data_IF_088768951872
#
_entry.id   IF_088768951872
#
_cell.length_a   1.000
_cell.length_b   1.000
_cell.length_c   1.000
_cell.angle_alpha   90.00
_cell.angle_beta   90.00
_cell.angle_gamma   90.00
#
_symmetry.space_group_name_H-M   'P 1'
#
loop_
_entity.id
_entity.type
_entity.pdbx_description
1 polymer ?
#
# COMPACT_ATOMS: atom_id res chain seq x y z
N UNK A 1 41.20 -31.25 35.73
CA UNK A 1 40.96 -31.45 34.24
C UNK A 1 39.36 -30.13 34.08
N UNK A 2 39.73 -29.21 33.71
CA UNK A 2 38.67 -28.22 33.37
C UNK A 2 37.41 -28.40 32.25
N UNK A 3 36.17 -28.27 32.62
CA UNK A 3 35.26 -28.11 31.57
C UNK A 3 35.57 -27.16 30.22
N UNK A 4 36.26 -27.52 29.34
CA UNK A 4 35.71 -26.53 28.23
C UNK A 4 35.02 -25.48 27.61
N UNK A 5 35.05 -24.10 27.47
CA UNK A 5 34.34 -23.51 27.02
C UNK A 5 33.00 -23.75 25.90
N UNK A 6 32.10 -23.74 26.27
CA UNK A 6 30.51 -24.28 25.70
C UNK A 6 30.02 -23.45 24.14
N UNK A 7 30.52 -23.98 23.00
CA UNK A 7 30.18 -23.02 22.04
C UNK A 7 28.94 -22.16 22.07
N UNK A 8 29.14 -20.74 21.97
CA UNK A 8 28.34 -19.49 22.10
C UNK A 8 26.88 -19.80 21.53
N UNK A 9 26.24 -20.76 20.59
CA UNK A 9 24.94 -20.88 20.26
C UNK A 9 24.48 -21.57 21.54
N UNK A 10 24.90 -22.77 22.16
CA UNK A 10 24.24 -24.08 23.00
C UNK A 10 23.54 -22.80 24.35
N UNK A 11 24.61 -21.92 24.81
CA UNK A 11 23.90 -21.50 26.02
C UNK A 11 22.84 -20.05 25.25
N UNK A 12 22.64 -20.05 24.34
CA UNK A 12 21.21 -19.10 24.45
C UNK A 12 19.73 -20.11 23.90
N UNK A 13 20.30 -21.19 23.55
CA UNK A 13 19.33 -22.30 23.41
C UNK A 13 18.99 -22.63 24.83
N UNK A 14 19.83 -22.65 25.71
CA UNK A 14 19.29 -23.46 27.45
C UNK A 14 18.59 -22.06 28.16
N UNK A 15 19.36 -20.90 28.00
CA UNK A 15 18.56 -19.96 28.33
C UNK A 15 17.21 -19.49 27.99
N UNK A 16 16.73 -19.37 27.04
CA UNK A 16 15.71 -19.36 26.58
C UNK A 16 14.55 -20.87 27.27
N UNK A 17 14.82 -22.11 27.51
CA UNK A 17 14.24 -22.58 27.60
C UNK A 17 13.82 -22.47 29.47
N UNK A 18 15.04 -21.87 29.87
CA UNK A 18 14.90 -21.48 31.60
C UNK A 18 13.82 -20.51 31.89
N UNK A 19 13.86 -19.91 30.31
CA UNK A 19 12.51 -17.99 30.78
C UNK A 19 11.05 -19.22 30.98
N UNK A 20 10.96 -20.18 29.70
CA UNK A 20 9.88 -20.12 29.69
C UNK A 20 9.05 -21.13 30.78
N UNK A 21 9.69 -21.90 31.47
CA UNK A 21 9.62 -22.28 32.48
C UNK A 21 9.52 -21.78 33.57
N UNK A 22 9.86 -20.88 34.23
CA UNK A 22 9.77 -19.54 34.89
C UNK A 22 8.92 -19.07 34.44
N UNK A 23 8.12 -18.83 33.52
CA UNK A 23 6.71 -17.57 33.34
C UNK A 23 5.51 -18.69 33.02
N UNK A 24 6.00 -20.18 33.32
CA UNK A 24 4.58 -21.02 33.26
C UNK A 24 4.27 -21.36 34.69
N UNK A 25 5.25 -21.06 35.37
CA UNK A 25 4.86 -20.86 36.83
C UNK A 25 4.44 -19.97 37.58
N UNK A 26 4.56 -18.93 37.42
CA UNK A 26 3.75 -18.10 37.74
C UNK A 26 2.63 -17.52 37.26
N UNK A 27 1.97 -17.97 36.23
CA UNK A 27 0.42 -17.73 36.12
C UNK A 27 -0.75 -18.56 36.96
N UNK A 28 -0.35 -19.37 37.71
CA UNK A 28 -0.85 -20.58 38.66
C UNK A 28 -1.71 -19.92 40.27
N UNK A 29 -1.78 -18.80 40.47
CA UNK A 29 -2.13 -17.79 41.81
C UNK A 29 -3.26 -17.13 41.17
N UNK A 30 -3.83 -16.82 39.96
CA UNK A 30 -5.16 -16.09 39.88
C UNK A 30 -6.42 -16.44 40.61
N UNK A 31 -6.67 -15.40 41.36
CA UNK A 31 -8.57 -15.54 42.13
C UNK A 31 -9.44 -16.40 41.19
N UNK A 32 -9.94 -17.32 41.83
CA UNK A 32 -11.11 -17.39 41.28
C UNK A 32 -12.13 -16.52 41.06
N UNK A 33 -12.67 -16.10 39.89
CA UNK A 33 -13.54 -15.27 39.65
C UNK A 33 -14.99 -15.43 40.31
N UNK A 34 -15.40 -15.27 41.25
CA UNK A 34 -16.80 -15.82 42.42
C UNK A 34 -17.53 -15.24 41.04
N UNK A 35 -18.86 -16.33 41.25
CA UNK A 35 -20.43 -16.31 40.60
C UNK A 35 -20.46 -15.26 40.01
N UNK A 36 -20.19 -14.53 38.47
CA UNK A 36 -21.24 -13.58 37.79
C UNK A 36 -22.10 -14.72 36.80
N UNK A 37 -23.41 -14.20 37.41
CA UNK A 37 -24.33 -15.34 36.42
C UNK A 37 -24.42 -15.29 35.38
N UNK A 38 -24.37 -16.41 34.99
CA UNK A 38 -24.49 -16.58 33.53
C UNK A 38 -25.83 -16.86 32.85
N UNK A 39 -26.33 -15.33 32.60
CA UNK A 39 -27.38 -15.23 31.51
C UNK A 39 -26.35 -15.30 29.98
N UNK A 40 -26.49 -16.95 29.34
CA UNK A 40 -25.58 -17.00 28.16
C UNK A 40 -26.16 -18.45 27.39
N UNK A 41 -27.24 -18.56 27.46
CA UNK A 41 -28.22 -19.70 27.04
C UNK A 41 -27.92 -20.21 25.50
N UNK A 42 -26.42 -19.56 25.22
CA UNK A 42 -26.07 -19.89 23.75
C UNK A 42 -25.25 -20.89 23.62
N UNK A 43 -25.11 -21.64 24.21
CA UNK A 43 -24.03 -22.76 23.87
C UNK A 43 -24.77 -23.68 23.55
N UNK A 44 -25.78 -24.54 23.65
CA UNK A 44 -26.45 -25.88 23.53
C UNK A 44 -27.00 -26.15 21.86
N UNK A 45 -27.32 -24.78 21.34
CA UNK A 45 -28.02 -24.89 20.25
C UNK A 45 -26.98 -24.94 18.83
N UNK A 46 -25.28 -24.37 18.70
CA UNK A 46 -24.60 -24.40 17.98
C UNK A 46 -24.03 -25.48 17.63
N UNK A 47 -24.21 -26.32 18.60
CA UNK A 47 -23.43 -27.82 18.26
C UNK A 47 -24.46 -29.01 17.42
N UNK A 48 -26.01 -28.47 17.78
CA UNK A 48 -27.14 -29.31 16.63
C UNK A 48 -27.07 -28.52 15.39
N UNK A 49 -26.15 -27.29 15.05
CA UNK A 49 -25.99 -27.30 13.43
C UNK A 49 -25.52 -27.98 13.01
N UNK A 50 -25.71 -28.90 11.46
CA UNK A 50 -25.32 -30.03 10.55
C UNK A 50 -23.51 -29.73 10.66
N UNK A 51 -23.04 -30.37 10.56
CA UNK A 51 -21.21 -30.94 9.92
C UNK A 51 -21.20 -30.46 9.01
N UNK A 52 -21.91 -30.16 7.92
CA UNK A 52 -21.98 -29.90 6.78
C UNK A 52 -21.90 -28.20 6.80
N UNK A 53 -22.73 -27.73 7.48
CA UNK A 53 -22.98 -25.86 7.73
C UNK A 53 -21.49 -25.34 8.18
N UNK A 54 -21.32 -26.20 8.88
CA UNK A 54 -19.92 -25.69 9.65
C UNK A 54 -18.55 -25.33 9.02
N UNK A 55 -18.85 -26.51 7.81
CA UNK A 55 -17.76 -26.74 6.63
C UNK A 55 -17.55 -25.23 6.15
N UNK A 56 -18.99 -24.71 5.41
CA UNK A 56 -19.76 -23.65 4.90
C UNK A 56 -19.01 -22.46 5.20
N UNK A 57 -18.85 -22.55 6.33
CA UNK A 57 -18.17 -21.07 7.23
C UNK A 57 -17.22 -21.15 7.53
N UNK A 58 -16.40 -22.48 7.66
CA UNK A 58 -15.11 -22.38 7.40
C UNK A 58 -14.28 -22.49 6.46
N UNK A 59 -14.98 -22.90 5.53
CA UNK A 59 -14.78 -22.60 3.69
C UNK A 59 -15.02 -21.09 3.63
N UNK A 60 -15.59 -20.21 4.13
CA UNK A 60 -15.42 -18.94 3.72
C UNK A 60 -14.75 -18.23 4.28
N UNK A 61 -13.98 -18.48 5.38
CA UNK A 61 -13.32 -17.89 6.17
C UNK A 61 -11.35 -18.04 5.61
N UNK A 62 -11.73 -19.61 5.01
CA UNK A 62 -10.39 -20.10 4.42
C UNK A 62 -10.29 -18.83 3.10
N UNK A 63 -11.23 -19.05 2.38
CA UNK A 63 -11.20 -17.76 0.85
C UNK A 63 -10.82 -16.76 1.40
N UNK A 64 -11.21 -16.06 2.31
CA UNK A 64 -11.33 -14.73 3.28
C UNK A 64 -9.77 -14.76 3.30
N UNK A 65 -9.18 -15.39 4.30
CA UNK A 65 -7.43 -15.45 4.83
C UNK A 65 -6.84 -15.56 3.23
N UNK A 66 -6.95 -16.53 2.45
CA UNK A 66 -6.08 -16.98 1.16
C UNK A 66 -6.20 -15.11 0.17
N UNK A 67 -7.78 -15.00 0.42
CA UNK A 67 -7.60 -13.06 -0.23
C UNK A 67 -6.94 -12.22 0.44
N UNK A 68 -6.58 -12.48 1.47
CA UNK A 68 -6.26 -11.67 2.67
C UNK A 68 -4.15 -11.33 1.98
N UNK A 69 -4.27 -13.20 2.17
CA UNK A 69 -2.51 -13.03 1.54
C UNK A 69 -2.42 -13.00 0.32
N UNK A 70 -2.89 -13.19 -0.54
CA UNK A 70 -2.56 -12.71 -2.31
C UNK A 70 -2.69 -11.43 -2.24
N UNK A 71 -3.86 -10.73 -1.64
CA UNK A 71 -3.77 -9.11 -1.99
C UNK A 71 -2.56 -8.38 -1.13
N UNK A 72 -2.19 -8.70 0.11
CA UNK A 72 -1.28 -8.40 1.03
C UNK A 72 0.26 -8.28 0.23
N UNK A 73 0.29 -9.44 0.03
CA UNK A 73 1.59 -9.68 -0.90
C UNK A 73 1.45 -8.68 -2.54
N UNK A 74 0.37 -8.46 -3.23
CA UNK A 74 0.39 -8.12 -4.49
C UNK A 74 0.12 -6.48 -4.29
N UNK A 75 -0.12 -6.04 -3.30
CA UNK A 75 -0.50 -4.50 -3.35
C UNK A 75 0.69 -4.50 -2.07
N UNK A 76 1.49 -4.82 -1.28
CA UNK A 76 2.57 -4.70 -0.24
C UNK A 76 3.28 -3.26 -0.91
N UNK A 77 3.97 -3.25 -2.03
CA UNK A 77 4.64 -2.26 -2.57
C UNK A 77 3.90 -0.81 -3.07
N UNK A 78 2.80 -1.37 -3.68
CA UNK A 78 2.48 -0.06 -3.73
C UNK A 78 1.53 0.51 -2.96
N UNK A 79 0.95 0.28 -1.67
CA UNK A 79 0.65 0.69 -0.74
C UNK A 79 2.24 1.24 0.51
N UNK A 80 3.07 0.64 0.07
CA UNK A 80 4.58 1.34 0.43
C UNK A 80 4.46 2.69 -0.42
N UNK A 81 5.07 2.90 -1.43
CA UNK A 81 5.40 3.65 -2.49
C UNK A 81 4.52 4.73 -2.10
N UNK A 82 3.05 4.82 -2.02
CA UNK A 82 1.78 5.65 -1.42
C UNK A 82 2.48 6.22 -0.40
N UNK A 83 2.07 5.56 1.02
CA UNK A 83 2.79 5.79 2.19
C UNK A 83 3.94 6.74 2.35
N UNK A 84 4.78 6.46 1.75
CA UNK A 84 6.20 7.36 1.27
C UNK A 84 5.79 8.65 0.72
N UNK A 85 4.76 8.55 -0.51
CA UNK A 85 4.64 9.87 -1.04
C UNK A 85 3.86 10.78 0.22
N UNK A 86 2.83 9.98 0.56
CA UNK A 86 1.93 11.11 1.79
C UNK A 86 3.01 11.54 2.73
N UNK A 87 3.71 10.54 3.24
CA UNK A 87 4.96 10.91 4.55
C UNK A 87 5.55 12.15 4.14
N UNK A 88 6.00 12.19 2.56
CA UNK A 88 6.34 13.62 2.19
C UNK A 88 5.71 14.65 2.32
N UNK A 89 4.47 14.46 1.50
CA UNK A 89 3.80 15.54 1.75
C UNK A 89 3.35 16.33 3.05
N UNK A 90 3.18 15.34 4.17
CA UNK A 90 2.88 15.62 5.29
C UNK A 90 4.17 16.43 6.34
N UNK A 91 5.35 15.58 5.77
CA UNK A 91 6.44 16.84 6.28
C UNK A 91 6.55 17.86 5.55
N UNK A 92 6.21 17.85 4.12
CA UNK A 92 6.39 19.20 3.55
C UNK A 92 5.26 20.40 4.04
N UNK A 93 4.03 20.28 4.09
CA UNK A 93 2.76 20.78 4.78
C UNK A 93 3.50 21.26 6.13
N UNK A 94 4.04 20.40 7.27
CA UNK A 94 4.29 20.93 8.18
C UNK A 94 5.38 21.61 8.56
N UNK A 95 6.21 21.86 7.36
CA UNK A 95 7.37 22.68 7.56
C UNK A 95 6.91 23.65 6.73
N UNK A 96 5.86 23.81 5.89
CA UNK A 96 5.42 25.36 5.26
C UNK A 96 4.27 26.10 6.10
N UNK A 97 3.23 25.31 7.31
CA UNK A 97 2.98 25.55 8.00
C UNK A 97 3.58 26.48 8.92
N UNK A 98 4.80 25.87 9.74
CA UNK A 98 5.47 26.57 10.73
C UNK A 98 5.99 28.04 10.03
N UNK A 99 6.14 28.06 8.93
CA UNK A 99 7.04 29.12 8.33
C UNK A 99 6.00 30.03 7.55
N UNK A 100 4.46 29.65 8.14
CA UNK A 100 3.29 30.81 7.80
C UNK A 100 3.17 31.70 9.11
N UNK A 101 3.18 30.55 9.98
CA UNK A 101 2.70 30.82 11.44
C UNK A 101 3.91 31.84 12.09
N UNK A 102 5.42 31.43 11.70
CA UNK A 102 6.14 32.42 11.85
C UNK A 102 6.30 33.87 10.71
N UNK A 103 5.62 33.75 10.00
CA UNK A 103 5.34 35.09 9.40
C UNK A 103 3.83 35.57 9.64
N UNK A 104 3.10 35.15 10.45
CA UNK A 104 1.79 36.00 10.84
C UNK A 104 1.00 35.71 9.50
N UNK A 105 0.86 35.00 8.28
CA UNK A 105 -0.32 34.97 7.40
C UNK A 105 -0.66 33.76 7.84
N UNK A 106 -2.15 33.82 8.43
CA UNK A 106 -3.54 33.88 9.36
C UNK A 106 -4.07 32.45 8.00
N UNK A 107 -4.13 33.27 6.50
CA UNK A 107 -4.81 32.76 5.44
C UNK A 107 -4.25 31.65 5.19
N UNK A 108 -2.81 31.76 4.72
CA UNK A 108 -2.24 30.78 4.29
C UNK A 108 -1.96 29.35 5.17
N UNK A 109 -2.19 29.88 6.76
CA UNK A 109 -1.82 28.73 7.63
C UNK A 109 -3.39 28.13 8.40
N UNK A 110 -4.79 28.52 7.82
CA UNK A 110 -5.63 27.81 7.46
C UNK A 110 -5.64 27.00 6.43
N UNK A 111 -5.21 27.34 5.30
CA UNK A 111 -5.47 26.03 4.27
C UNK A 111 -4.47 25.13 4.21
N UNK A 112 -3.14 25.67 4.77
CA UNK A 112 -2.10 24.51 4.98
C UNK A 112 -2.67 23.67 6.48
N UNK A 113 -3.12 24.25 7.38
CA UNK A 113 -4.05 22.78 8.18
C UNK A 113 -5.39 21.95 7.51
N UNK A 114 -5.86 22.30 6.63
CA UNK A 114 -6.82 21.83 5.77
C UNK A 114 -6.09 20.87 5.14
N UNK A 115 -4.97 21.00 4.55
CA UNK A 115 -4.41 20.25 3.64
C UNK A 115 -3.44 19.10 4.76
N UNK A 116 -2.91 19.40 5.88
CA UNK A 116 -2.46 18.66 6.54
C UNK A 116 -3.66 17.49 7.11
N UNK A 117 -4.96 18.10 7.61
CA UNK A 117 -5.94 17.61 7.64
C UNK A 117 -6.38 16.18 6.72
N UNK A 118 -6.71 16.50 5.45
CA UNK A 118 -6.12 15.69 4.24
C UNK A 118 -5.68 14.91 4.13
N UNK A 119 -4.20 15.05 4.24
CA UNK A 119 -3.03 14.12 3.99
C UNK A 119 -2.92 13.17 5.27
N UNK A 120 -3.59 13.21 6.55
CA UNK A 120 -3.51 12.60 7.50
C UNK A 120 -4.78 11.47 7.10
N UNK A 121 -6.16 12.27 6.70
CA UNK A 121 -7.07 10.88 6.62
C UNK A 121 -6.58 10.16 5.24
N UNK A 122 -6.03 10.33 4.09
CA UNK A 122 -5.05 9.50 3.10
C UNK A 122 -3.94 8.74 3.63
N UNK A 123 -3.42 9.36 4.93
CA UNK A 123 -2.50 8.35 5.70
C UNK A 123 -3.12 7.03 6.26
N UNK A 124 -4.16 7.59 7.36
CA UNK A 124 -4.86 6.51 7.84
C UNK A 124 -5.91 5.45 6.57
N UNK A 125 -6.11 6.00 5.61
CA UNK A 125 -6.44 5.15 4.64
C UNK A 125 -5.57 4.30 3.99
N UNK A 126 -4.41 4.43 3.67
CA UNK A 126 -3.20 3.27 3.41
C UNK A 126 -3.40 2.49 4.34
N UNK A 127 -2.84 3.14 5.82
CA UNK A 127 -2.53 2.06 7.00
C UNK A 127 -3.56 1.18 7.55
N UNK A 128 -4.76 1.51 7.40
CA UNK A 128 -6.37 0.53 7.79
C UNK A 128 -7.13 0.15 6.81
N UNK A 129 -6.53 0.27 5.30
CA UNK A 129 -7.09 -0.23 4.02
C UNK A 129 -7.26 -1.75 4.31
N UNK A 130 -8.45 -2.64 4.46
CA UNK A 130 -9.19 -3.74 4.65
C UNK A 130 -8.07 -4.99 3.76
N UNK A 131 -7.88 -5.63 4.38
CA UNK A 131 -7.03 -6.88 3.64
C UNK A 131 -7.41 -7.58 2.61
N UNK A 132 -8.83 -8.01 2.75
CA UNK A 132 -9.57 -8.61 1.70
C UNK A 132 -10.19 -8.03 0.62
N UNK A 133 -10.00 -6.84 0.61
CA UNK A 133 -10.45 -6.24 -0.48
C UNK A 133 -9.62 -5.60 -1.73
N UNK A 134 -9.17 -5.52 -2.86
CA UNK A 134 -8.31 -5.26 -3.80
C UNK A 134 -7.75 -3.77 -3.32
N UNK A 135 -6.95 -3.43 -3.30
CA UNK A 135 -6.59 -1.72 -2.70
C UNK A 135 -6.78 -0.65 -4.36
N UNK A 136 -7.64 -0.18 -3.65
CA UNK A 136 -7.81 1.48 -4.62
C UNK A 136 -6.64 2.38 -4.47
N UNK A 137 -5.59 2.66 -5.45
CA UNK A 137 -4.65 3.92 -5.38
C UNK A 137 -5.09 4.96 -4.93
N UNK A 138 -4.12 5.80 -4.43
CA UNK A 138 -4.95 6.86 -4.25
C UNK A 138 -4.26 7.91 -5.06
N UNK A 139 -3.09 7.80 -5.64
CA UNK A 139 -2.34 8.66 -6.99
C UNK A 139 -2.21 7.81 -8.24
N UNK A 140 -3.59 7.57 -8.68
CA UNK A 140 -2.96 6.51 -9.65
C UNK A 140 -3.22 7.86 -11.24
N UNK A 141 -2.18 7.12 -12.68
CA UNK A 141 -1.83 8.11 -13.40
C UNK A 141 -3.50 8.81 -13.75
N UNK A 142 -4.54 8.28 -13.75
CA UNK A 142 -5.85 8.68 -14.55
C UNK A 142 -7.00 8.11 -13.24
N UNK A 143 -7.48 9.46 -12.88
CA UNK A 143 -8.33 8.73 -11.64
C UNK A 143 -9.98 8.81 -12.35
N UNK A 144 -10.51 7.92 -11.73
CA UNK A 144 -12.57 7.66 -12.34
C UNK A 144 -12.92 8.44 -11.17
N UNK A 145 -14.22 8.96 -11.62
CA UNK A 145 -15.21 9.43 -10.21
C UNK A 145 -16.07 8.59 -9.38
N UNK A 146 -15.93 6.89 -10.31
CA UNK A 146 -15.97 5.99 -9.72
C UNK A 146 -15.47 5.39 -8.65
N UNK A 147 -13.94 5.52 -9.10
CA UNK A 147 -12.88 5.24 -8.17
C UNK A 147 -12.95 6.09 -6.69
N UNK A 148 -13.07 7.34 -6.66
CA UNK A 148 -12.86 7.82 -5.74
C UNK A 148 -14.13 8.18 -4.88
N UNK A 149 -15.29 7.46 -5.16
CA UNK A 149 -16.43 7.67 -4.47
C UNK A 149 -16.24 6.10 -3.74
N UNK A 150 -15.27 4.97 -4.38
CA UNK A 150 -15.11 4.03 -3.70
C UNK A 150 -13.93 4.45 -2.32
N UNK A 151 -13.41 5.25 -2.90
CA UNK A 151 -12.31 5.51 -2.08
C UNK A 151 -12.75 6.27 -0.43
N UNK A 152 -13.65 7.33 -0.84
CA UNK A 152 -14.94 7.38 0.01
C UNK A 152 -15.46 6.58 1.09
N UNK A 153 -16.09 5.63 0.57
CA UNK A 153 -17.00 4.79 1.09
C UNK A 153 -16.02 3.83 2.09
N UNK A 154 -14.60 3.28 1.45
CA UNK A 154 -13.69 2.69 1.98
C UNK A 154 -13.02 3.82 3.24
N UNK A 155 -12.72 4.94 3.02
CA UNK A 155 -12.73 5.82 4.15
C UNK A 155 -13.60 5.80 5.33
N UNK A 156 -15.16 6.09 4.83
CA UNK A 156 -16.13 6.11 6.04
C UNK A 156 -16.45 4.80 6.88
N UNK A 157 -15.75 3.67 6.35
CA UNK A 157 -15.99 2.68 6.54
C UNK A 157 -14.81 2.20 7.99
N UNK A 158 -13.78 2.60 7.53
CA UNK A 158 -12.52 2.77 8.40
C UNK A 158 -12.66 3.44 9.46
N UNK A 159 -13.40 4.72 9.59
CA UNK A 159 -13.76 5.76 10.74
C UNK A 159 -14.71 5.09 11.45
N UNK A 160 -15.55 4.28 10.31
CA UNK A 160 -16.96 3.31 11.79
C UNK A 160 -16.16 2.28 12.30
N UNK A 161 -15.35 1.88 12.04
CA UNK A 161 -14.55 0.83 12.59
C UNK A 161 -13.70 1.03 13.91
N UNK A 162 -12.88 2.30 13.90
CA UNK A 162 -12.09 3.14 14.83
C UNK A 162 -13.32 3.61 15.46
N UNK A 163 -13.79 4.40 15.24
CA UNK A 163 -14.86 4.40 16.22
C UNK A 163 -15.79 3.87 17.16
N UNK A 164 -15.85 2.52 16.38
CA UNK A 164 -16.33 0.79 17.31
C UNK A 164 -15.24 0.62 18.60
N UNK A 165 -13.84 0.50 17.85
CA UNK A 165 -12.96 -0.15 18.89
C UNK A 165 -12.43 0.84 19.50
N UNK A 166 -13.07 2.42 20.57
CA UNK A 166 -13.10 2.93 21.21
C UNK A 166 -12.14 4.22 20.71
N UNK A 167 -13.08 5.58 20.68
CA UNK A 167 -12.56 7.35 20.85
C UNK A 167 -11.48 7.04 20.56
N UNK A 168 -10.55 7.43 19.17
CA UNK A 168 -9.69 7.97 18.76
C UNK A 168 -9.66 9.91 18.85
N UNK A 169 -11.23 10.44 18.68
CA UNK A 169 -11.42 11.66 18.68
C UNK A 169 -10.41 12.30 19.77
N UNK A 170 -10.04 11.36 20.34
CA UNK A 170 -9.51 11.97 22.02
C UNK A 170 -7.87 12.04 21.56
N UNK A 171 -7.12 11.19 20.36
CA UNK A 171 -6.06 11.79 20.26
C UNK A 171 -5.00 12.63 19.35
N UNK A 172 -6.49 12.47 18.90
CA UNK A 172 -5.83 13.68 17.58
C UNK A 172 -5.80 14.81 18.20
N UNK A 173 -6.19 15.59 19.10
CA UNK A 173 -6.61 16.59 20.04
C UNK A 173 -4.94 16.90 20.89
N UNK A 174 -5.30 15.60 21.42
CA UNK A 174 -3.66 15.55 22.29
C UNK A 174 -1.86 16.07 21.53
N UNK A 175 -2.47 15.22 19.98
CA UNK A 175 -1.06 14.96 19.20
C UNK A 175 -1.02 16.52 18.28
N UNK A 176 -1.74 17.29 18.67
CA UNK A 176 -1.41 19.32 18.16
C UNK A 176 -0.89 19.69 19.32
N UNK A 177 -1.08 19.12 20.78
CA UNK A 177 -0.59 19.69 21.89
C UNK A 177 1.35 18.92 21.90
N UNK A 178 1.38 17.99 21.36
CA UNK A 178 2.78 17.45 21.45
C UNK A 178 3.28 18.26 20.33
N UNK A 179 2.93 18.05 19.05
CA UNK A 179 3.62 19.40 18.27
C UNK A 179 3.77 20.83 18.53
N UNK A 180 3.19 20.72 19.52
CA UNK A 180 3.25 22.59 19.85
C UNK A 180 4.25 22.56 20.97
N UNK A 181 4.37 21.55 22.08
CA UNK A 181 5.54 21.45 22.85
C UNK A 181 6.92 20.98 22.43
N UNK A 182 7.33 20.26 21.34
CA UNK A 182 8.63 20.17 21.44
C UNK A 182 9.73 21.34 20.62
N UNK A 183 9.13 22.47 20.68
CA UNK A 183 9.66 23.52 19.86
C UNK A 183 10.54 24.29 20.36
N UNK A 184 10.86 23.67 22.03
CA UNK A 184 11.67 25.11 22.71
C UNK A 184 12.58 23.70 23.46
N UNK A 185 13.58 23.00 22.45
CA UNK A 185 14.46 22.24 23.31
C UNK A 185 15.64 23.65 22.41
N UNK A 186 16.09 24.39 23.23
CA UNK A 186 17.66 25.00 23.56
C UNK A 186 18.40 23.92 23.44
N UNK A 187 19.16 24.35 22.00
CA UNK A 187 20.04 23.88 21.95
C UNK A 187 21.20 23.65 22.78
N UNK A 188 21.32 22.30 23.18
CA UNK A 188 22.68 21.90 24.47
C UNK A 188 23.79 22.69 23.96
N UNK A 189 24.30 23.70 24.46
CA UNK A 189 25.85 23.92 23.78
C UNK A 189 26.29 23.02 23.79
N UNK A 190 27.08 22.67 22.97
CA UNK A 190 28.22 22.47 22.38
C UNK A 190 29.57 21.64 23.92
N UNK A 191 29.21 20.88 24.39
CA UNK A 191 30.52 20.15 25.25
C UNK A 191 31.32 19.36 24.15
N UNK A 192 32.13 19.56 23.41
CA UNK A 192 33.39 18.68 22.89
C UNK A 192 33.35 17.54 23.69
N UNK A 193 33.06 16.62 23.50
CA UNK A 193 33.67 15.14 23.66
C UNK A 193 34.50 14.45 22.23
N UNK A 194 35.74 14.80 22.71
CA UNK A 194 36.56 13.96 21.76
C UNK A 194 36.01 12.55 21.24
N UNK A 195 36.50 12.49 19.86
CA UNK A 195 36.76 10.93 19.46
C UNK A 195 37.36 10.16 19.89
N UNK A 196 37.00 9.36 20.86
CA UNK A 196 38.45 8.22 21.16
C UNK A 196 38.18 7.05 20.24
N UNK A 197 39.15 7.31 19.55
CA UNK A 197 39.46 6.26 18.31
C UNK A 197 39.49 4.49 18.49
N UNK A 198 38.15 3.79 18.92
CA UNK A 198 37.96 2.72 18.96
C UNK A 198 37.99 1.91 17.19
N UNK A 199 39.19 1.27 16.85
CA UNK A 199 39.86 0.04 16.10
C UNK A 199 38.62 -0.57 15.78
N UNK A 200 38.26 -0.58 14.86
CA UNK A 200 37.20 -2.15 14.34
C UNK A 200 37.97 -2.36 13.49
N UNK A 201 38.49 -3.54 13.08
CA UNK A 201 39.55 -4.25 12.24
C UNK A 201 38.25 -5.00 11.47
N UNK A 202 37.91 -4.19 10.11
CA UNK A 202 37.13 -4.87 9.16
C UNK A 202 38.67 -5.20 8.36
N UNK A 203 38.68 -6.57 8.33
CA UNK A 203 39.32 -7.41 7.09
C UNK A 203 38.99 -6.90 5.82
N UNK A 204 39.89 -6.26 5.29
CA UNK A 204 39.52 -6.55 3.90
C UNK A 204 40.37 -7.20 3.15
N UNK A 205 39.30 -7.81 2.49
CA UNK A 205 39.88 -8.74 1.19
C UNK A 205 39.95 -8.23 -0.23
N UNK A 206 41.19 -7.04 -0.28
CA UNK A 206 41.55 -6.62 -1.44
C UNK A 206 41.43 -7.79 -3.16
N UNK A 207 41.00 -7.69 -3.68
CA UNK A 207 40.99 -8.16 -4.79
C UNK A 207 40.81 -6.83 -5.88
N UNK A 208 42.62 -6.31 -6.12
CA UNK A 208 43.30 -5.17 -7.17
C UNK A 208 42.87 -5.48 -8.54
N UNK A 209 42.30 -4.52 -9.01
CA UNK A 209 42.05 -4.53 -10.51
C UNK A 209 42.40 -2.73 -10.60
N UNK A 210 43.40 -2.10 -11.72
CA UNK A 210 43.43 -0.90 -11.65
C UNK A 210 43.07 -0.97 -13.05
N UNK A 211 42.67 0.47 -13.50
CA UNK A 211 42.54 1.17 -14.61
C UNK A 211 41.21 2.61 -14.28
N UNK A 212 41.88 3.44 -14.45
CA UNK A 212 41.67 4.75 -14.93
C UNK A 212 40.68 6.19 -14.49
N UNK A 213 40.74 6.72 -14.69
CA UNK A 213 40.00 7.74 -14.28
C UNK A 213 39.56 8.18 -15.93
N UNK A 214 38.69 8.82 -15.57
CA UNK A 214 38.40 10.48 -16.24
C UNK A 214 37.88 11.61 -15.18
N UNK A 215 38.89 12.32 -15.10
CA UNK A 215 37.91 13.82 -15.33
C UNK A 215 36.98 14.56 -15.54
N UNK A 216 36.36 15.48 -14.25
CA UNK A 216 35.28 16.62 -14.22
C UNK A 216 34.77 17.29 -16.01
N UNK A 217 33.98 16.57 -16.00
CA UNK A 217 32.96 17.54 -16.93
C UNK A 217 31.61 18.32 -16.49
N UNK A 218 31.89 19.44 -16.25
CA UNK A 218 30.89 20.61 -15.80
C UNK A 218 29.72 20.34 -16.71
N UNK A 219 28.30 20.07 -16.43
CA UNK A 219 27.29 20.49 -17.21
C UNK A 219 26.50 21.65 -16.67
N UNK A 220 26.87 22.42 -17.68
CA UNK A 220 26.34 23.77 -18.03
C UNK A 220 24.12 23.47 -18.03
N UNK A 221 24.07 24.02 -17.26
CA UNK A 221 22.29 24.05 -17.52
C UNK A 221 22.53 24.57 -18.59
N UNK A 222 21.64 24.35 -20.01
CA UNK A 222 20.66 24.66 -20.58
C UNK A 222 19.56 25.08 -20.48
N UNK A 223 18.55 25.72 -20.55
CA UNK A 223 17.73 26.45 -20.45
C UNK A 223 16.96 26.39 -22.25
N UNK A 224 16.17 25.65 -22.40
CA UNK A 224 15.79 25.46 -23.63
C UNK A 224 14.11 26.30 -23.53
N UNK A 225 14.45 27.44 -23.71
CA UNK A 225 12.81 28.58 -24.31
C UNK A 225 12.31 28.00 -25.10
N UNK A 226 11.34 27.59 -24.83
CA UNK A 226 10.40 27.38 -26.18
C UNK A 226 9.17 28.73 -25.91
N UNK A 227 9.58 29.55 -27.26
CA UNK A 227 8.94 30.50 -27.35
C UNK A 227 8.08 30.22 -28.44
N UNK A 228 6.93 30.76 -28.84
CA UNK A 228 5.86 30.52 -30.08
C UNK A 228 5.47 29.46 -29.92
N UNK A 229 3.93 29.11 -30.12
CA UNK A 229 3.03 29.77 -31.16
C UNK A 229 1.71 29.46 -30.62
N UNK A 230 1.12 30.46 -30.62
CA UNK A 230 -0.66 31.06 -30.25
C UNK A 230 -0.72 30.29 -31.50
N UNK A 231 -1.88 29.38 -31.91
CA UNK A 231 -2.52 28.73 -32.45
C UNK A 231 -3.88 28.88 -32.07
N UNK A 232 -4.61 29.99 -32.55
CA UNK A 232 -6.36 30.40 -32.41
C UNK A 232 -7.56 29.48 -32.90
N UNK A 233 -8.67 28.55 -31.95
CA UNK A 233 -9.35 27.72 -32.52
C UNK A 233 -10.23 28.00 -33.37
N UNK A 234 -9.59 26.80 -34.87
CA UNK A 234 -10.78 26.74 -35.51
C UNK A 234 -11.83 26.15 -35.27
N UNK A 235 -13.20 27.05 -35.10
CA UNK A 235 -14.53 26.23 -34.96
C UNK A 235 -15.36 25.55 -36.00
N UNK A 236 -15.13 24.12 -35.29
CA UNK A 236 -15.67 23.22 -35.97
C UNK A 236 -17.20 22.68 -35.49
N UNK A 237 -18.49 23.35 -36.00
CA UNK A 237 -19.71 22.86 -35.97
C UNK A 237 -19.92 21.59 -36.14
N UNK A 238 -20.89 20.58 -35.34
CA UNK A 238 -21.65 19.51 -36.13
C UNK A 238 -22.23 19.04 -35.22
N UNK A 239 -23.70 19.15 -35.19
CA UNK A 239 -24.49 18.18 -34.94
C UNK A 239 -25.03 17.89 -33.59
N UNK A 240 -26.33 18.64 -32.96
CA UNK A 240 -27.22 18.67 -32.19
C UNK A 240 -27.90 17.13 -32.23
N UNK A 241 -28.18 16.57 -31.26
CA UNK A 241 -29.02 15.29 -31.52
C UNK A 241 -29.99 15.17 -30.82
N UNK A 242 -30.68 15.93 -31.13
CA UNK A 242 -32.42 16.00 -30.30
C UNK A 242 -32.89 15.06 -30.63
N UNK A 243 -33.39 14.15 -29.95
CA UNK A 243 -34.79 13.30 -30.47
C UNK A 243 -34.74 12.33 -28.90
N UNK A 244 -35.43 12.67 -28.12
CA UNK A 244 -37.26 12.65 -27.88
C UNK A 244 -37.31 11.43 -27.58
N UNK A 245 -38.40 11.13 -26.26
CA UNK A 245 -38.80 9.84 -25.45
C UNK A 245 -39.78 9.44 -26.19
N UNK A 246 -39.76 7.90 -26.81
CA UNK A 246 -40.73 7.26 -26.52
C UNK A 246 -41.40 6.63 -25.24
N UNK A 247 -42.13 7.07 -25.35
CA UNK A 247 -43.45 6.05 -23.91
C UNK A 247 -43.40 4.96 -25.16
N UNK A 248 -43.98 3.62 -24.61
CA UNK A 248 -45.30 2.92 -25.13
C UNK A 248 -45.12 1.97 -24.02
N UNK A 249 -45.89 1.10 -23.60
CA UNK A 249 -46.12 -0.67 -23.74
C UNK A 249 -45.69 -1.48 -22.46
N UNK A 250 -46.19 -1.41 -21.29
CA UNK A 250 -46.37 -3.01 -20.63
C UNK A 250 -47.13 -3.53 -21.83
N UNK A 251 -46.58 -4.76 -22.05
CA UNK A 251 -48.21 -6.08 -22.15
C UNK A 251 -46.89 -7.47 -21.59
N UNK A 252 -47.34 -7.84 -20.40
CA UNK A 252 -46.85 -9.29 -19.99
C UNK A 252 -46.94 -10.59 -20.68
N UNK A 253 -46.62 -11.71 -20.67
CA UNK A 253 -46.87 -13.06 -20.63
C UNK A 253 -46.24 -13.86 -20.99
N UNK A 254 -46.19 -15.41 -19.79
CA UNK A 254 -46.29 -16.28 -20.04
C UNK A 254 -44.92 -17.42 -19.90
N UNK A 255 -44.77 -17.76 -18.89
CA UNK A 255 -44.50 -18.87 -18.60
C UNK A 255 -44.56 -20.41 -19.71
N UNK A 256 -43.35 -20.11 -19.84
CA UNK A 256 -43.71 -22.33 -20.24
C UNK A 256 -42.09 -22.72 -19.67
N UNK A 257 -42.80 -23.73 -18.87
CA UNK A 257 -41.91 -24.93 -18.57
C UNK A 257 -42.11 -25.81 -19.34
N UNK A 258 -41.32 -26.69 -19.68
CA UNK A 258 -41.37 -27.86 -20.59
C UNK A 258 -39.67 -28.55 -20.77
N UNK A 259 -38.95 -28.89 -19.76
CA UNK A 259 -38.97 -30.74 -19.96
C UNK A 259 -37.24 -31.11 -20.85
N UNK A 260 -36.80 -31.92 -19.90
CA UNK A 260 -36.16 -32.39 -19.76
C UNK A 260 -35.53 -33.17 -21.50
N UNK A 261 -34.51 -33.50 -21.68
CA UNK A 261 -33.49 -33.80 -22.45
C UNK A 261 -32.08 -34.05 -23.20
N UNK A 262 -31.52 -35.16 -22.71
CA UNK A 262 -29.60 -35.12 -22.34
C UNK A 262 -29.02 -35.34 -23.72
N UNK A 263 -28.21 -34.57 -24.05
CA UNK A 263 -27.14 -35.32 -25.60
C UNK A 263 -26.03 -34.46 -25.20
N UNK A 264 -24.88 -34.95 -24.40
CA UNK A 264 -23.66 -35.71 -25.29
C UNK A 264 -22.95 -35.11 -25.85
N UNK A 265 -21.84 -35.07 -26.07
CA UNK A 265 -20.74 -35.07 -26.95
C UNK A 265 -20.52 -33.48 -27.93
N UNK A 266 -19.72 -32.90 -27.24
CA UNK A 266 -18.58 -32.93 -27.79
C UNK A 266 -17.15 -31.32 -26.66
N UNK A 267 -16.98 -31.78 -25.65
CA UNK A 267 -16.16 -31.00 -25.20
C UNK A 267 -14.80 -31.10 -26.19
N UNK A 268 -14.60 -30.38 -26.82
CA UNK A 268 -13.31 -30.02 -27.66
C UNK A 268 -12.52 -29.22 -26.34
N UNK A 269 -11.64 -29.92 -25.53
CA UNK A 269 -10.39 -29.16 -25.33
C UNK A 269 -9.89 -28.16 -25.97
N UNK A 270 -10.13 -26.99 -25.04
CA UNK A 270 -9.32 -25.41 -25.24
C UNK A 270 -8.14 -26.01 -25.47
N UNK A 271 -7.64 -26.35 -26.47
CA UNK A 271 -5.91 -26.07 -26.83
C UNK A 271 -5.54 -25.34 -26.59
N UNK A 272 -4.43 -24.76 -24.96
CA UNK A 272 -3.88 -23.55 -25.05
C UNK A 272 -3.32 -23.09 -26.58
N UNK A 273 -4.05 -22.00 -27.30
CA UNK A 273 -3.59 -21.21 -28.26
C UNK A 273 -2.16 -20.54 -27.33
N UNK A 274 -0.61 -20.68 -27.27
CA UNK A 274 0.08 -20.15 -27.04
C UNK A 274 -0.05 -18.51 -27.88
N UNK A 275 -0.10 -17.50 -26.78
CA UNK A 275 -0.10 -16.18 -26.89
C UNK A 275 1.01 -15.88 -28.42
N UNK A 276 0.81 -15.75 -29.36
CA UNK A 276 1.70 -15.49 -30.13
C UNK A 276 3.00 -14.48 -29.36
N UNK A 277 3.84 -14.42 -29.14
CA UNK A 277 4.55 -13.38 -28.54
C UNK A 277 4.95 -11.54 -29.32
N UNK A 278 5.16 -10.80 -28.72
CA UNK A 278 5.11 -9.72 -29.72
C UNK A 278 6.15 -10.07 -30.70
N UNK A 279 5.60 -9.56 -31.61
CA UNK A 279 6.01 -9.83 -32.79
C UNK A 279 7.30 -8.30 -32.81
N UNK A 280 8.55 -8.59 -32.51
CA UNK A 280 9.68 -7.92 -32.54
C UNK A 280 10.12 -7.57 -34.20
N UNK A 281 9.18 -6.45 -34.95
CA UNK A 281 10.08 -6.21 -36.00
C UNK A 281 11.29 -5.17 -35.73
N UNK A 282 12.29 -5.65 -36.22
CA UNK A 282 13.91 -5.25 -36.97
C UNK A 282 13.53 -5.79 -38.19
N UNK A 283 14.45 -4.26 -39.09
CA UNK A 283 14.39 -4.20 -40.33
C UNK A 283 16.10 -4.77 -40.14
N UNK A 284 16.34 -5.52 -41.16
CA UNK A 284 17.81 -6.09 -41.66
C UNK A 284 18.46 -4.81 -42.58
N UNK A 285 19.54 -4.19 -41.90
CA UNK A 285 19.83 -3.29 -42.49
C UNK A 285 21.09 -4.38 -42.94
N UNK A 286 21.92 -4.25 -44.54
CA UNK A 286 22.72 -4.78 -45.03
C UNK A 286 24.14 -3.80 -44.82
N UNK A 287 25.46 -4.00 -43.89
CA UNK A 287 26.06 -3.38 -43.84
C UNK A 287 27.20 -4.38 -44.57
N UNK A 288 28.32 -3.23 -44.82
CA UNK A 288 29.46 -3.79 -45.89
C UNK A 288 30.45 -4.81 -45.30
N UNK A 289 30.31 -5.43 -43.69
CA UNK A 289 30.50 -6.40 -42.77
C UNK A 289 29.67 -7.33 -42.47
N UNK A 290 28.50 -6.90 -43.32
CA UNK A 290 27.57 -8.74 -42.85
C UNK A 290 26.30 -7.71 -42.10
N UNK A 291 25.10 -8.73 -42.47
CA UNK A 291 24.15 -8.59 -42.13
C UNK A 291 23.74 -8.32 -40.65
N UNK A 292 23.35 -6.99 -40.05
CA UNK A 292 23.37 -6.65 -38.76
C UNK A 292 21.66 -6.08 -38.64
N UNK A 293 20.84 -7.03 -37.62
CA UNK A 293 19.63 -6.66 -37.09
C UNK A 293 20.01 -5.43 -36.20
N UNK A 294 19.38 -4.04 -37.01
CA UNK A 294 19.23 -2.74 -35.93
C UNK A 294 17.93 -2.68 -35.17
N UNK A 295 17.77 -2.52 -33.86
CA UNK A 295 16.58 -1.78 -33.21
C UNK A 295 16.22 -0.45 -33.48
N UNK A 296 15.06 0.12 -33.72
CA UNK A 296 14.64 1.15 -34.36
C UNK A 296 15.00 2.17 -32.77
N UNK A 297 15.57 1.41 -31.65
CA UNK A 297 15.87 2.06 -30.30
C UNK A 297 16.87 3.16 -30.75
N UNK A 298 17.98 2.81 -31.05
CA UNK A 298 19.49 2.93 -31.21
C UNK A 298 19.27 4.21 -32.45
N UNK A 299 18.01 4.97 -33.05
CA UNK A 299 18.24 5.79 -34.48
C UNK A 299 18.18 7.07 -34.50
N UNK A 300 18.19 7.48 -33.19
CA UNK A 300 18.23 8.69 -32.10
C UNK A 300 19.75 9.20 -32.07
N UNK A 301 20.25 9.88 -32.15
CA UNK A 301 21.71 10.66 -32.22
C UNK A 301 21.86 11.40 -33.00
#
# INVERSE_FOLDING_TARGET
MAPGPLKAGAARKLARAQRRSAEEGAAGLAEEPSDVQAEGTGGADEWRRPRKWMRAEKAEDWRKKELERLNCTKYHYLKFVEKVKIERKLKSTGRFLKVALEAEKEEEAVSLREQLRSHLADHEYIVHYPKHLPYNALFPAQDSDASKKRREEIKKMIRETRAGEGSVDAEVSAAEDLWKGKSQNEAPAAKKQEPTASKKKRKAKSSEAPIEEPAASKKKKKAKSSEAAIEEPAVSKKKANSGEPTEVSLVGTKRKADAAGPSSKNEVHASWKAAKGPKVSGSIVKGEEGDRKVFDSDSEG
#
